data_IF_464005398604
#
_entry.id   IF_464005398604
#
_cell.length_a   1.000
_cell.length_b   1.000
_cell.length_c   1.000
_cell.angle_alpha   90.00
_cell.angle_beta   90.00
_cell.angle_gamma   90.00
#
_symmetry.space_group_name_H-M   'P 1'
#
loop_
_entity.id
_entity.type
_entity.pdbx_description
1 polymer ?
#
# COMPACT_ATOMS: atom_id res chain seq x y z
N UNK A 1 -39.95 27.28 7.23
CA UNK A 1 -37.97 27.35 7.34
C UNK A 1 -37.99 26.04 7.50
N UNK A 2 -38.54 25.01 8.25
CA UNK A 2 -38.03 23.77 8.29
C UNK A 2 -38.20 22.80 7.00
N UNK A 3 -39.20 23.27 6.26
CA UNK A 3 -38.93 22.43 4.97
C UNK A 3 -37.55 22.91 4.10
N UNK A 4 -36.78 23.92 3.95
CA UNK A 4 -35.95 24.48 3.21
C UNK A 4 -34.57 23.96 3.86
N UNK A 5 -34.86 24.04 5.11
CA UNK A 5 -33.81 22.96 5.89
C UNK A 5 -33.65 21.77 5.75
N UNK A 6 -34.55 21.25 5.37
CA UNK A 6 -34.89 19.90 5.33
C UNK A 6 -34.37 19.56 3.70
N UNK A 7 -34.45 19.92 3.17
CA UNK A 7 -34.23 19.81 1.98
C UNK A 7 -32.72 19.88 1.40
N UNK A 8 -31.96 21.26 2.05
CA UNK A 8 -30.89 21.42 1.95
C UNK A 8 -29.54 20.24 2.91
N UNK A 9 -30.09 19.77 4.19
CA UNK A 9 -29.41 18.85 4.46
C UNK A 9 -29.87 17.26 3.63
N UNK A 10 -30.47 17.04 2.87
CA UNK A 10 -30.41 16.15 2.14
C UNK A 10 -29.82 16.26 0.74
N UNK A 11 -29.38 17.03 0.37
CA UNK A 11 -28.85 17.52 -0.97
C UNK A 11 -27.32 17.45 0.07
N UNK A 12 -26.63 18.45 0.64
CA UNK A 12 -26.08 18.19 1.24
C UNK A 12 -25.19 16.39 1.83
N UNK A 13 -26.12 16.02 2.55
CA UNK A 13 -25.53 14.65 2.86
C UNK A 13 -25.35 13.66 1.46
N UNK A 14 -26.63 13.62 0.44
CA UNK A 14 -26.16 12.78 -0.75
C UNK A 14 -24.81 12.85 -1.57
N UNK A 15 -24.62 14.91 -1.75
CA UNK A 15 -23.56 14.85 -2.44
C UNK A 15 -21.93 14.77 -1.47
N UNK A 16 -22.05 14.59 0.04
CA UNK A 16 -21.22 14.32 0.61
C UNK A 16 -20.92 12.53 0.57
N UNK A 17 -21.88 11.61 0.75
CA UNK A 17 -22.08 10.42 0.39
C UNK A 17 -21.54 10.47 -0.68
N UNK A 18 -21.58 10.51 -1.82
CA UNK A 18 -21.07 10.29 -3.34
C UNK A 18 -19.49 10.69 -3.26
N UNK A 19 -19.20 11.99 -2.70
CA UNK A 19 -18.06 12.33 -2.47
C UNK A 19 -17.13 11.37 -2.19
N UNK A 20 -17.43 11.16 -0.59
CA UNK A 20 -16.80 10.12 0.18
C UNK A 20 -16.53 8.48 -0.67
N UNK A 21 -17.96 8.28 -1.12
CA UNK A 21 -17.72 6.58 -1.68
C UNK A 21 -16.59 6.55 -2.96
N UNK A 22 -16.64 7.52 -3.52
CA UNK A 22 -15.51 7.87 -5.10
C UNK A 22 -14.10 8.01 -4.52
N UNK A 23 -14.38 8.84 -3.39
CA UNK A 23 -12.61 9.31 -2.54
C UNK A 23 -12.43 7.98 -1.88
N UNK A 24 -13.15 7.13 -1.61
CA UNK A 24 -12.37 5.71 -1.34
C UNK A 24 -12.37 4.63 -1.92
N UNK A 25 -13.19 4.84 -3.23
CA UNK A 25 -12.67 4.00 -4.21
C UNK A 25 -11.37 4.43 -5.07
N UNK A 26 -11.25 5.59 -5.09
CA UNK A 26 -9.94 6.27 -5.83
C UNK A 26 -8.77 6.71 -4.83
N UNK A 27 -9.10 6.34 -3.80
CA UNK A 27 -7.48 6.79 -3.10
C UNK A 27 -6.42 6.16 -2.85
N UNK A 28 -6.26 4.49 -3.56
CA UNK A 28 -5.50 3.86 -4.04
C UNK A 28 -4.33 3.92 -5.31
N UNK A 29 -5.14 5.37 -5.95
CA UNK A 29 -4.65 5.79 -7.29
C UNK A 29 -3.07 6.35 -7.49
N UNK A 30 -2.46 5.50 -7.74
CA UNK A 30 -0.78 5.75 -7.71
C UNK A 30 -0.55 6.91 -8.60
N UNK A 31 0.28 8.04 -8.68
CA UNK A 31 0.18 9.10 -9.52
C UNK A 31 1.35 9.09 -9.87
N UNK A 32 3.24 8.47 -9.20
CA UNK A 32 3.68 7.97 -9.30
C UNK A 32 4.35 6.98 -9.10
N UNK A 33 4.94 6.24 -9.79
CA UNK A 33 5.79 5.16 -9.45
C UNK A 33 7.31 5.02 -9.85
N UNK A 34 7.90 4.96 -9.05
CA UNK A 34 9.45 4.90 -8.74
C UNK A 34 9.91 3.64 -8.63
N UNK A 35 11.22 3.33 -9.05
CA UNK A 35 12.05 2.25 -9.05
C UNK A 35 13.12 2.86 -7.42
N UNK A 36 12.88 2.24 -6.55
CA UNK A 36 14.20 2.46 -4.99
C UNK A 36 15.70 1.22 -5.89
N UNK A 37 16.98 2.65 -6.12
CA UNK A 37 18.25 1.75 -6.30
C UNK A 37 18.33 1.27 -5.03
N UNK A 38 18.78 0.15 -4.75
CA UNK A 38 19.35 -0.10 -3.58
C UNK A 38 20.34 0.70 -3.12
N UNK A 39 20.80 0.92 -1.90
CA UNK A 39 21.75 1.86 -1.93
C UNK A 39 23.11 0.77 -1.69
N UNK A 40 23.06 0.00 -1.81
CA UNK A 40 24.59 -1.12 -2.24
C UNK A 40 24.43 -1.65 -3.49
N UNK A 41 25.52 -1.54 -4.48
CA UNK A 41 25.47 -2.43 -5.18
C UNK A 41 25.07 -4.04 -5.36
N UNK A 42 23.49 -4.47 -5.74
CA UNK A 42 23.09 -6.15 -5.66
C UNK A 42 22.27 -6.29 -4.82
N UNK A 43 22.01 -5.25 -4.33
CA UNK A 43 20.77 -5.09 -3.16
C UNK A 43 19.54 -5.16 -3.39
N UNK A 44 18.16 -5.24 -3.19
CA UNK A 44 17.18 -5.81 -3.38
C UNK A 44 16.56 -4.14 -3.65
N UNK A 45 15.30 -4.43 -5.16
CA UNK A 45 15.00 -3.07 -6.11
C UNK A 45 13.85 -2.98 -5.54
N UNK A 46 14.22 -1.45 -4.28
CA UNK A 46 12.40 -1.38 -3.83
C UNK A 46 11.77 -0.55 -4.93
N UNK A 47 10.06 -0.39 -4.37
CA UNK A 47 9.52 0.75 -5.29
C UNK A 47 8.95 1.29 -4.43
N UNK A 48 8.69 2.95 -4.90
CA UNK A 48 8.39 3.95 -4.04
C UNK A 48 7.38 4.32 -5.34
N UNK A 49 5.89 4.65 -4.30
CA UNK A 49 4.42 4.90 -5.10
C UNK A 49 4.36 6.02 -4.33
N UNK A 50 3.42 6.88 -4.90
CA UNK A 50 2.64 7.95 -4.28
C UNK A 50 1.72 8.07 -4.44
N UNK A 51 0.51 8.35 -3.73
CA UNK A 51 -1.25 8.37 -3.47
C UNK A 51 -1.59 9.49 -2.95
N UNK A 52 -2.52 9.77 -3.41
CA UNK A 52 -3.25 11.04 -2.91
C UNK A 52 -3.89 10.84 -1.99
N UNK A 53 -4.39 11.53 -0.73
CA UNK A 53 -5.51 11.81 0.12
C UNK A 53 -6.36 12.56 -0.05
N UNK A 54 -7.44 12.57 0.03
CA UNK A 54 -8.79 13.13 -0.31
C UNK A 54 -9.19 14.37 -0.38
N UNK A 55 -7.53 15.28 0.50
CA UNK A 55 -7.34 16.87 0.45
C UNK A 55 -6.03 16.89 -0.27
N UNK A 56 -6.17 15.93 -1.02
CA UNK A 56 -5.27 16.31 -2.16
C UNK A 56 -3.77 16.61 -1.48
N UNK A 57 -3.61 15.78 -0.51
CA UNK A 57 -2.37 16.12 0.15
C UNK A 57 -1.61 14.55 -0.26
N UNK A 58 -0.72 14.47 -0.71
CA UNK A 58 0.56 13.23 -1.74
C UNK A 58 1.03 12.52 -0.35
N UNK A 59 0.82 10.68 -0.58
CA UNK A 59 1.34 9.82 0.58
C UNK A 59 2.17 9.00 -0.27
N UNK A 60 3.66 8.98 0.47
CA UNK A 60 4.95 8.46 -0.42
C UNK A 60 4.87 6.97 0.57
N UNK A 61 4.75 6.09 -0.17
CA UNK A 61 4.47 4.38 -0.06
C UNK A 61 5.87 3.88 -0.50
N UNK A 62 6.81 3.49 0.60
CA UNK A 62 8.06 3.07 -0.33
C UNK A 62 8.12 1.28 0.13
N UNK A 63 8.27 0.53 -0.77
CA UNK A 63 8.14 -0.76 -0.24
C UNK A 63 9.65 -1.41 -1.23
N UNK A 64 10.50 -2.22 0.21
CA UNK A 64 11.63 -2.41 -0.24
C UNK A 64 12.11 -3.71 -1.06
N UNK A 65 10.70 -4.20 -0.33
CA UNK A 65 10.78 -5.97 -1.19
C UNK A 65 9.44 -6.00 -2.05
N UNK A 66 9.65 -5.83 -3.24
CA UNK A 66 8.51 -5.84 -4.43
C UNK A 66 7.14 -7.06 -4.45
N UNK A 67 8.26 -8.71 -4.09
CA UNK A 67 7.57 -9.85 -3.70
C UNK A 67 6.65 -9.71 -2.62
N UNK A 68 6.21 -8.99 -2.11
CA UNK A 68 5.08 -8.54 -1.17
C UNK A 68 3.65 -7.71 -1.16
N UNK A 69 4.28 -7.23 -2.64
CA UNK A 69 3.04 -7.02 -3.26
C UNK A 69 2.45 -8.04 -4.50
N UNK A 70 0.99 -8.44 -4.01
CA UNK A 70 0.10 -9.56 -4.13
C UNK A 70 -1.13 -8.94 -5.07
N UNK A 71 -1.18 -9.67 -6.24
CA UNK A 71 -2.79 -8.79 -6.60
C UNK A 71 -3.88 -9.09 -5.98
N UNK A 72 -4.68 -8.10 -5.52
CA UNK A 72 -5.93 -7.82 -4.54
C UNK A 72 -7.07 -8.09 -5.81
N UNK A 73 -8.35 -8.47 -4.53
CA UNK A 73 -9.17 -9.08 -4.60
C UNK A 73 -10.34 -7.33 -4.66
N UNK A 74 -9.58 -6.45 -4.26
CA UNK A 74 -10.43 -5.19 -4.01
C UNK A 74 -10.02 -4.30 -5.12
N UNK A 75 -11.65 -4.00 -5.63
CA UNK A 75 -12.10 -3.14 -6.73
C UNK A 75 -11.30 -1.71 -7.02
N UNK A 76 -11.01 -1.39 -8.05
CA UNK A 76 -9.69 -0.17 -8.06
C UNK A 76 -9.00 -0.21 -8.18
N UNK A 77 -7.91 -1.69 -7.40
CA UNK A 77 -6.39 -1.36 -6.81
C UNK A 77 -6.14 -2.82 -7.41
N UNK A 78 -4.87 -2.63 -7.93
CA UNK A 78 -4.22 -3.54 -8.29
C UNK A 78 -3.58 -4.62 -7.77
N UNK A 79 -2.24 -4.08 -6.72
CA UNK A 79 -1.61 -4.42 -5.84
C UNK A 79 -2.20 -4.25 -4.48
N UNK A 80 -2.03 -5.19 -4.05
CA UNK A 80 -1.93 -5.17 -2.31
C UNK A 80 -0.41 -5.59 -1.68
N UNK A 81 -0.39 -5.00 -0.31
CA UNK A 81 0.44 -5.76 0.45
C UNK A 81 0.07 -7.15 0.99
N UNK A 82 1.05 -7.98 0.93
CA UNK A 82 0.16 -8.96 1.47
C UNK A 82 0.25 -9.53 2.61
N UNK A 83 -0.67 -9.95 3.29
CA UNK A 83 -1.19 -10.11 4.64
C UNK A 83 -0.55 -11.32 5.33
N UNK A 84 -0.48 -12.68 4.76
CA UNK A 84 0.68 -13.55 4.73
C UNK A 84 1.22 -13.95 3.58
N UNK A 85 2.55 -14.03 3.54
CA UNK A 85 3.56 -14.75 2.86
C UNK A 85 4.34 -16.30 3.45
N UNK A 86 4.48 -16.96 2.06
CA UNK A 86 5.50 -18.10 2.32
C UNK A 86 6.67 -18.10 1.42
N UNK A 87 7.86 -17.82 2.16
CA UNK A 87 9.14 -18.21 1.39
C UNK A 87 9.56 -19.85 0.97
N UNK A 88 9.44 -20.14 -0.23
CA UNK A 88 9.48 -20.85 -0.63
C UNK A 88 11.00 -21.68 -0.06
N UNK A 89 10.76 -23.02 0.49
CA UNK A 89 11.55 -24.36 1.21
C UNK A 89 12.56 -24.96 0.69
N UNK A 90 12.90 -24.02 -0.80
CA UNK A 90 13.66 -25.01 -1.73
C UNK A 90 15.32 -24.90 -1.17
N UNK A 91 16.21 -25.63 -1.59
CA UNK A 91 17.33 -25.72 -1.05
C UNK A 91 18.24 -24.35 -2.11
N UNK A 92 18.25 -24.08 -0.77
CA UNK A 92 19.48 -22.37 -0.90
C UNK A 92 18.58 -21.47 -0.27
N UNK A 93 17.06 -21.38 -0.08
CA UNK A 93 16.49 -19.97 0.53
C UNK A 93 17.38 -19.88 1.89
N UNK A 94 18.02 -19.03 2.08
CA UNK A 94 18.13 -18.82 3.85
C UNK A 94 16.83 -18.15 4.36
N UNK A 95 16.26 -19.09 5.13
CA UNK A 95 15.44 -18.98 5.70
C UNK A 95 15.62 -17.10 7.06
N UNK A 96 14.64 -16.40 7.27
CA UNK A 96 14.73 -15.54 7.92
C UNK A 96 14.98 -16.40 9.81
N UNK A 97 15.47 -15.62 10.84
CA UNK A 97 15.29 -16.27 11.88
C UNK A 97 14.00 -16.15 12.49
N UNK A 98 13.56 -17.34 13.24
CA UNK A 98 12.24 -17.28 13.72
C UNK A 98 11.73 -16.21 14.54
N UNK A 99 10.86 -15.59 14.42
CA UNK A 99 10.32 -14.28 15.45
C UNK A 99 11.02 -13.03 15.21
N UNK A 100 11.92 -12.84 14.17
CA UNK A 100 12.58 -11.88 13.30
C UNK A 100 11.35 -11.09 12.71
N UNK A 101 11.18 -9.80 13.15
CA UNK A 101 10.61 -8.67 12.63
C UNK A 101 11.57 -7.63 11.81
N UNK A 102 10.75 -7.29 10.03
CA UNK A 102 11.57 -7.02 9.08
C UNK A 102 10.39 -5.84 8.82
N UNK A 103 10.67 -4.76 8.52
CA UNK A 103 10.13 -3.52 7.65
C UNK A 103 10.22 -3.85 6.34
N UNK A 104 9.07 -4.30 5.45
CA UNK A 104 8.60 -4.30 3.80
C UNK A 104 8.47 -3.23 3.19
N UNK A 105 7.51 -1.92 3.74
CA UNK A 105 7.06 -1.03 3.40
C UNK A 105 6.47 0.02 4.34
N UNK A 106 7.19 1.14 4.40
CA UNK A 106 6.52 2.55 5.28
C UNK A 106 6.44 3.59 4.45
N UNK A 107 4.83 4.15 4.95
CA UNK A 107 4.22 4.95 4.57
C UNK A 107 4.25 6.36 5.05
N UNK A 108 4.86 7.76 4.45
CA UNK A 108 5.32 9.13 4.59
C UNK A 108 4.53 9.38 4.28
N UNK A 109 4.29 11.15 4.52
CA UNK A 109 3.65 12.47 4.86
C UNK A 109 4.28 13.08 3.30
N UNK A 110 3.47 13.95 3.14
CA UNK A 110 4.13 14.89 2.24
C UNK A 110 5.31 15.95 2.63
N UNK A 111 5.12 15.93 4.39
CA UNK A 111 6.58 16.32 5.01
C UNK A 111 7.81 15.45 5.22
N UNK A 112 7.49 14.03 4.63
CA UNK A 112 8.31 13.02 5.19
C UNK A 112 8.41 12.64 6.53
N UNK A 113 7.32 12.69 7.07
CA UNK A 113 7.18 12.04 8.38
C UNK A 113 6.79 10.76 8.34
N UNK A 114 7.06 9.24 8.67
CA UNK A 114 6.43 8.60 8.89
C UNK A 114 4.83 8.38 9.54
N UNK A 115 4.14 7.98 8.65
CA UNK A 115 3.11 7.27 9.69
C UNK A 115 2.72 6.40 9.45
N UNK A 116 2.91 5.32 8.69
CA UNK A 116 2.87 3.54 8.83
C UNK A 116 4.02 2.76 8.52
N UNK A 117 4.38 1.70 9.04
CA UNK A 117 4.95 0.60 8.29
C UNK A 117 4.45 -0.50 8.52
N UNK A 118 4.76 -1.36 7.44
CA UNK A 118 4.10 -2.56 6.89
C UNK A 118 4.98 -3.66 7.44
N UNK A 119 4.78 -4.51 8.24
CA UNK A 119 6.16 -5.28 8.98
C UNK A 119 5.77 -6.66 8.89
N UNK A 120 6.55 -7.62 8.30
CA UNK A 120 6.37 -9.10 8.33
C UNK A 120 7.18 -9.63 9.69
N UNK A 121 6.49 -10.43 10.55
CA UNK A 121 6.91 -11.56 11.20
C UNK A 121 6.90 -12.97 10.71
N UNK A 122 8.63 -13.28 10.76
CA UNK A 122 9.05 -14.68 10.53
C UNK A 122 8.51 -15.66 11.36
N UNK A 123 8.20 -16.88 10.86
CA UNK A 123 7.80 -18.04 11.63
C UNK A 123 8.77 -19.07 11.08
N UNK A 124 8.71 -20.47 12.15
CA UNK A 124 10.48 -21.19 11.78
C UNK A 124 10.04 -21.55 10.64
N UNK A 125 9.33 -21.68 9.68
CA UNK A 125 9.36 -22.46 8.51
C UNK A 125 9.33 -21.58 7.01
N UNK A 126 9.46 -20.52 7.16
CA UNK A 126 9.27 -19.26 6.60
C UNK A 126 8.28 -18.72 6.11
N UNK A 127 6.76 -19.01 6.84
CA UNK A 127 5.93 -18.64 6.63
C UNK A 127 6.13 -16.68 7.43
N UNK A 128 5.29 -15.84 7.11
CA UNK A 128 5.64 -14.49 7.38
C UNK A 128 4.18 -14.06 7.62
N UNK A 129 3.69 -13.44 8.71
CA UNK A 129 2.57 -12.95 9.25
C UNK A 129 3.00 -11.16 9.14
N UNK A 130 2.02 -10.65 8.41
CA UNK A 130 1.76 -9.64 8.09
C UNK A 130 1.67 -8.76 9.05
N UNK A 131 1.83 -7.11 9.67
CA UNK A 131 0.71 -6.24 10.48
C UNK A 131 1.22 -5.09 9.68
N UNK A 132 -0.02 -4.04 10.18
CA UNK A 132 0.28 -2.49 10.00
C UNK A 132 0.82 -1.97 11.33
N UNK A 133 1.61 -0.84 11.66
CA UNK A 133 1.49 0.01 12.24
C UNK A 133 1.51 1.10 12.08
N UNK A 134 0.50 1.76 12.72
CA UNK A 134 0.37 3.56 12.27
C UNK A 134 -0.45 3.45 11.28
N UNK A 135 -0.38 4.09 10.22
CA UNK A 135 -1.33 4.52 9.04
C UNK A 135 -0.48 4.19 7.98
N UNK A 136 -0.67 3.13 6.89
CA UNK A 136 -0.77 2.53 5.85
C UNK A 136 -1.40 2.94 4.92
N UNK A 137 -0.91 2.91 3.87
CA UNK A 137 -1.38 2.37 2.36
C UNK A 137 -1.19 1.54 2.26
N UNK A 138 -2.07 0.33 1.77
CA UNK A 138 -1.95 -0.90 1.59
C UNK A 138 -2.03 -1.76 0.13
N UNK A 139 -3.26 -0.66 -0.57
CA UNK A 139 -3.74 -0.94 -1.18
C UNK A 139 -3.49 0.07 -2.67
N UNK A 140 -2.98 -0.29 -3.77
CA UNK A 140 -2.47 0.58 -5.08
C UNK A 140 -2.98 0.35 -5.98
N UNK A 141 -3.77 1.10 -6.98
CA UNK A 141 -3.96 1.54 -8.21
C UNK A 141 -2.82 1.72 -9.23
N UNK A 142 -2.52 1.08 -10.06
CA UNK A 142 -1.36 1.25 -10.71
C UNK A 142 -1.80 0.80 -12.39
N UNK A 143 -1.45 1.74 -13.18
CA UNK A 143 -2.04 1.57 -14.76
C UNK A 143 -1.39 0.54 -15.32
N UNK A 144 -2.31 0.19 -16.19
CA UNK A 144 -2.21 -1.10 -17.22
C UNK A 144 -0.57 -1.22 -17.71
N UNK A 145 0.14 -2.30 -18.38
CA UNK A 145 1.21 -2.46 -18.51
C UNK A 145 2.23 -1.93 -17.61
N UNK A 146 2.71 -1.64 -16.44
CA UNK A 146 3.37 -1.32 -15.43
C UNK A 146 4.02 -2.85 -15.32
N UNK A 147 2.64 -3.72 -14.94
CA UNK A 147 3.90 -5.05 -14.67
C UNK A 147 4.57 -5.57 -15.29
N UNK A 148 4.51 -5.85 -16.53
CA UNK A 148 5.87 -6.40 -17.45
C UNK A 148 7.23 -5.41 -17.46
N UNK A 149 7.13 -4.04 -17.12
CA UNK A 149 8.21 -3.28 -16.74
C UNK A 149 8.69 -3.49 -15.17
N UNK A 150 8.05 -3.93 -14.41
CA UNK A 150 8.49 -4.51 -13.30
C UNK A 150 8.57 -5.64 -12.35
N UNK A 151 8.06 -6.36 -13.54
CA UNK A 151 8.59 -8.17 -13.42
C UNK A 151 7.52 -9.01 -12.12
N UNK A 152 6.29 -8.01 -12.01
CA UNK A 152 5.44 -8.70 -11.03
C UNK A 152 4.22 -9.28 -11.94
#
# INVERSE_FOLDING_TARGET
>A
MFARAALALTAVSTSGVSTGLVAWVARPYVTTLRRLEPAIQGGMQGLEMTTMTLALSPRITRVYDPDFLVETQRPFAKWELAKEVALPTGDGTQLPAAGKEETIAETFDSNGKLTGSWIVRWGPNGEGDCREVGKVERAFEVKNGVDSIYGI
#
